data_IF_502100640088
#
_entry.id   IF_502100640088
#
_cell.length_a   1.000
_cell.length_b   1.000
_cell.length_c   1.000
_cell.angle_alpha   90.00
_cell.angle_beta   90.00
_cell.angle_gamma   90.00
#
_symmetry.space_group_name_H-M   'P 1'
#
loop_
_entity.id
_entity.type
_entity.pdbx_description
1 polymer ?
#
# COMPACT_ATOMS: atom_id res chain seq x y z
N UNK A 1 -4.95 -6.63 45.20
CA UNK A 1 -3.76 -7.92 44.51
C UNK A 1 -2.40 -7.43 43.80
N UNK A 2 -1.85 -6.57 43.97
CA UNK A 2 -0.74 -6.20 43.53
C UNK A 2 0.32 -6.98 42.54
N UNK A 3 -0.16 -7.11 41.54
CA UNK A 3 0.46 -7.30 40.55
C UNK A 3 1.73 -7.13 39.84
N UNK A 4 2.27 -6.46 40.37
CA UNK A 4 3.37 -6.04 40.01
C UNK A 4 4.59 -7.76 39.81
N UNK A 5 4.31 -7.45 38.34
CA UNK A 5 5.26 -8.47 37.68
C UNK A 5 6.69 -8.74 38.72
N UNK A 6 7.04 -10.01 39.08
CA UNK A 6 8.27 -11.01 39.09
C UNK A 6 8.15 -11.71 38.92
N UNK A 7 8.01 -11.71 37.16
CA UNK A 7 8.20 -12.95 36.39
C UNK A 7 10.03 -12.48 35.27
N UNK A 8 10.71 -13.75 36.16
CA UNK A 8 12.03 -14.02 35.86
C UNK A 8 13.15 -12.89 36.38
N UNK A 9 12.76 -12.17 37.68
CA UNK A 9 13.41 -11.49 38.61
C UNK A 9 14.51 -12.85 39.10
N UNK A 10 14.23 -13.96 39.75
CA UNK A 10 15.10 -14.85 40.12
C UNK A 10 16.01 -15.15 38.81
N UNK A 11 16.11 -15.12 37.60
CA UNK A 11 17.00 -15.59 36.61
C UNK A 11 18.05 -13.73 36.61
N UNK A 12 19.13 -13.87 35.88
CA UNK A 12 19.89 -12.82 36.05
C UNK A 12 19.31 -12.53 34.11
N UNK A 13 19.37 -11.43 33.59
CA UNK A 13 18.93 -11.42 32.13
C UNK A 13 19.99 -11.80 31.20
N UNK A 14 19.62 -12.91 30.05
CA UNK A 14 20.64 -13.51 29.27
C UNK A 14 20.74 -12.63 28.44
N UNK A 15 22.32 -12.50 28.07
CA UNK A 15 22.90 -11.55 26.89
C UNK A 15 22.34 -12.67 25.35
N UNK A 16 22.24 -11.90 24.32
CA UNK A 16 22.56 -12.72 22.93
C UNK A 16 23.57 -13.18 22.72
N UNK A 17 24.74 -13.01 23.31
CA UNK A 17 26.11 -13.43 23.27
C UNK A 17 25.90 -15.17 24.05
N UNK A 18 25.25 -15.25 24.95
CA UNK A 18 25.26 -16.65 25.80
C UNK A 18 24.28 -17.17 25.11
N UNK A 19 23.14 -16.68 23.94
CA UNK A 19 22.20 -17.51 23.32
C UNK A 19 23.47 -17.62 22.14
N UNK A 20 23.74 -17.30 21.68
CA UNK A 20 24.63 -17.48 20.65
C UNK A 20 25.77 -18.49 20.49
N UNK A 21 26.07 -18.79 22.09
CA UNK A 21 26.79 -19.58 22.88
C UNK A 21 26.02 -21.18 22.67
N UNK A 22 25.39 -21.07 23.16
CA UNK A 22 23.96 -22.23 23.18
C UNK A 22 23.69 -22.77 21.59
N UNK A 23 23.20 -21.63 21.31
CA UNK A 23 23.32 -22.30 19.43
C UNK A 23 24.17 -22.82 18.90
N UNK A 24 25.42 -22.64 19.22
CA UNK A 24 26.55 -22.85 18.51
C UNK A 24 26.98 -24.53 18.91
N UNK A 25 26.52 -24.59 20.25
CA UNK A 25 26.88 -26.34 20.98
C UNK A 25 25.84 -26.90 20.44
N UNK A 26 24.66 -26.14 19.93
CA UNK A 26 23.79 -27.06 19.28
C UNK A 26 23.47 -27.66 18.34
N UNK A 27 24.33 -26.59 17.60
CA UNK A 27 24.17 -27.14 16.06
C UNK A 27 25.85 -27.90 15.61
N UNK A 28 26.20 -28.25 16.55
CA UNK A 28 27.43 -29.18 16.19
C UNK A 28 28.34 -29.00 15.50
N UNK A 29 28.69 -27.54 15.05
CA UNK A 29 29.91 -27.27 14.12
C UNK A 29 29.50 -26.63 13.29
N UNK A 30 28.47 -26.67 13.03
CA UNK A 30 27.53 -25.69 11.56
C UNK A 30 28.28 -24.46 12.09
N UNK A 31 28.12 -23.63 10.79
CA UNK A 31 28.05 -22.31 11.24
C UNK A 31 26.27 -21.65 11.38
N UNK A 32 26.53 -20.81 12.38
CA UNK A 32 25.18 -19.75 12.90
C UNK A 32 24.84 -19.18 11.51
N UNK A 33 25.59 -18.75 10.50
CA UNK A 33 25.55 -17.68 9.45
C UNK A 33 23.97 -18.62 8.43
N UNK A 34 24.69 -20.22 8.46
CA UNK A 34 23.98 -20.92 7.82
C UNK A 34 22.77 -21.19 7.84
N UNK A 35 22.14 -20.10 9.41
CA UNK A 35 20.62 -20.34 9.53
C UNK A 35 20.09 -19.10 8.65
N UNK A 36 20.86 -17.98 8.44
CA UNK A 36 20.18 -16.63 8.58
C UNK A 36 19.64 -16.96 6.72
N UNK A 37 18.03 -16.05 6.92
CA UNK A 37 17.37 -16.09 6.00
C UNK A 37 18.03 -15.41 5.05
N UNK A 38 18.35 -15.49 3.71
CA UNK A 38 18.77 -14.48 2.99
C UNK A 38 17.80 -14.01 1.99
N UNK A 39 17.21 -12.93 1.48
CA UNK A 39 16.46 -12.28 1.02
C UNK A 39 17.16 -11.23 0.34
N UNK A 40 17.54 -11.80 -0.63
CA UNK A 40 17.94 -10.96 -2.23
C UNK A 40 19.20 -10.74 -1.51
N UNK A 41 19.69 -9.20 -1.40
CA UNK A 41 20.89 -8.53 -0.75
C UNK A 41 20.39 -8.30 1.10
N UNK A 42 19.85 -8.75 1.44
CA UNK A 42 19.07 -8.63 3.03
C UNK A 42 19.70 -9.88 3.79
N UNK A 43 20.43 -10.24 4.73
CA UNK A 43 20.51 -11.28 5.64
C UNK A 43 19.46 -10.87 7.00
N UNK A 44 18.98 -11.88 6.98
CA UNK A 44 17.80 -12.01 8.57
C UNK A 44 18.49 -12.92 9.10
N UNK A 45 18.58 -12.66 10.51
CA UNK A 45 19.03 -12.78 11.62
C UNK A 45 17.67 -14.17 12.25
N UNK A 46 18.06 -15.37 12.72
CA UNK A 46 16.68 -16.30 12.62
C UNK A 46 16.39 -16.10 14.42
N UNK A 47 17.22 -15.18 15.11
CA UNK A 47 17.18 -15.37 16.39
C UNK A 47 16.99 -12.85 16.94
N UNK A 48 16.76 -12.63 16.58
CA UNK A 48 16.57 -11.54 16.93
C UNK A 48 16.74 -11.08 18.18
N UNK A 49 17.31 -10.30 18.97
CA UNK A 49 17.41 -9.60 20.57
C UNK A 49 17.60 -8.09 21.10
N UNK A 50 17.15 -8.26 22.38
CA UNK A 50 17.00 -6.86 22.51
C UNK A 50 18.66 -5.99 22.62
N UNK A 51 19.28 -6.96 22.66
CA UNK A 51 20.50 -6.14 22.45
C UNK A 51 20.80 -5.74 20.92
N UNK A 52 20.58 -6.40 19.76
CA UNK A 52 20.23 -5.38 18.44
C UNK A 52 19.14 -4.34 18.55
N UNK A 53 18.28 -3.91 19.66
CA UNK A 53 17.84 -2.83 19.79
C UNK A 53 18.36 -1.77 20.30
N UNK A 54 19.61 -1.74 20.34
CA UNK A 54 20.58 -0.53 21.21
C UNK A 54 20.48 0.59 20.45
N UNK A 55 19.37 1.80 20.96
CA UNK A 55 19.67 3.11 20.11
C UNK A 55 18.45 3.28 18.61
N UNK A 56 17.42 1.66 19.14
CA UNK A 56 16.54 2.04 18.01
C UNK A 56 15.17 2.15 19.20
N UNK A 57 14.83 3.39 18.30
CA UNK A 57 13.59 3.90 19.03
C UNK A 57 12.39 3.15 18.70
N UNK A 58 11.97 2.63 19.15
CA UNK A 58 10.55 1.28 19.44
C UNK A 58 9.32 2.47 19.44
N UNK A 59 9.17 3.01 18.69
CA UNK A 59 7.84 3.95 17.99
C UNK A 59 6.92 3.67 17.36
N UNK A 60 5.64 3.56 17.22
CA UNK A 60 4.74 3.66 15.87
C UNK A 60 5.88 4.43 14.98
N UNK A 61 5.47 3.76 13.45
CA UNK A 61 5.51 4.81 12.44
C UNK A 61 4.27 5.01 11.91
N UNK A 62 3.15 4.75 12.08
CA UNK A 62 2.27 5.75 11.91
C UNK A 62 0.84 5.60 13.28
N UNK A 63 -0.03 6.79 12.93
CA UNK A 63 -1.02 6.57 14.47
C UNK A 63 -2.52 5.90 13.93
N UNK A 64 -2.70 6.00 11.92
CA UNK A 64 -4.34 5.84 11.95
C UNK A 64 -4.15 4.24 12.14
N UNK A 65 -5.12 4.21 12.72
CA UNK A 65 -6.19 2.85 12.78
C UNK A 65 -7.32 2.36 11.44
N UNK A 66 -6.98 1.38 11.25
CA UNK A 66 -7.86 0.95 10.16
C UNK A 66 -7.48 0.89 8.55
N UNK A 67 -7.89 0.55 7.81
CA UNK A 67 -7.90 0.99 6.52
C UNK A 67 -9.70 0.97 5.28
N UNK A 68 -9.41 1.58 4.45
CA UNK A 68 -10.73 1.31 3.58
C UNK A 68 -11.04 0.30 2.91
N UNK A 69 -12.18 -0.89 3.21
CA UNK A 69 -12.43 -1.59 2.45
C UNK A 69 -12.14 -1.62 0.70
N UNK A 70 -11.31 -2.07 -0.19
CA UNK A 70 -11.57 -1.85 -1.11
C UNK A 70 -11.61 -2.88 -2.01
N UNK A 71 -12.44 -2.86 -3.12
CA UNK A 71 -12.94 -3.51 -4.44
C UNK A 71 -12.40 -2.82 -5.81
N UNK A 72 -12.30 -3.70 -6.60
CA UNK A 72 -12.05 -3.35 -8.03
C UNK A 72 -13.30 -4.11 -8.78
N UNK A 73 -13.89 -3.01 -9.35
CA UNK A 73 -14.93 -2.73 -10.62
C UNK A 73 -14.33 -2.94 -12.62
N UNK A 74 -14.50 -3.55 -12.82
CA UNK A 74 -14.43 -3.79 -14.46
C UNK A 74 -15.13 -3.07 -15.06
N UNK A 75 -15.01 -2.13 -15.80
CA UNK A 75 -16.11 -1.08 -16.09
C UNK A 75 -15.97 -1.01 -17.63
N UNK A 76 -15.64 -2.54 -18.50
CA UNK A 76 -15.93 -2.71 -19.65
C UNK A 76 -17.68 -2.53 -20.38
N UNK A 77 -18.96 -2.90 -19.21
CA UNK A 77 -19.82 -2.77 -19.59
C UNK A 77 -19.98 -1.72 -18.29
N UNK A 78 -20.71 -0.71 -18.66
CA UNK A 78 -21.05 0.19 -17.82
C UNK A 78 -22.59 -0.21 -16.60
N UNK A 79 -23.41 -0.77 -17.28
CA UNK A 79 -24.76 -0.85 -16.51
C UNK A 79 -24.07 -1.77 -15.19
N UNK A 80 -23.37 -3.28 -16.43
CA UNK A 80 -23.15 -4.35 -14.76
C UNK A 80 -21.93 -4.01 -14.09
N UNK A 81 -21.01 -3.01 -14.59
CA UNK A 81 -20.25 -2.34 -13.66
C UNK A 81 -20.94 -1.64 -12.56
N UNK A 82 -21.82 -0.40 -13.02
CA UNK A 82 -22.44 0.06 -11.41
C UNK A 82 -23.68 -0.74 -11.02
N UNK A 83 -23.98 -1.91 -11.33
CA UNK A 83 -25.30 -3.08 -10.35
C UNK A 83 -23.70 -3.57 -9.69
N UNK A 84 -22.74 -3.95 -10.08
CA UNK A 84 -21.71 -4.86 -9.57
C UNK A 84 -21.12 -3.35 -8.09
N UNK A 85 -20.82 -2.43 -8.33
CA UNK A 85 -20.74 -1.57 -7.41
C UNK A 85 -21.54 -1.18 -6.51
N UNK A 86 -22.75 -1.13 -7.24
CA UNK A 86 -23.69 -0.88 -5.52
C UNK A 86 -24.04 -2.35 -5.11
N UNK A 87 -23.86 -3.37 -5.45
CA UNK A 87 -23.84 -4.81 -4.72
C UNK A 87 -22.77 -4.76 -4.28
N UNK A 88 -21.84 -4.30 -4.32
CA UNK A 88 -20.45 -4.29 -3.97
C UNK A 88 -20.37 -2.87 -2.31
N UNK A 89 -21.10 -2.26 -2.27
CA UNK A 89 -21.48 -1.55 -1.40
C UNK A 89 -22.33 -1.88 -0.28
N UNK A 90 -23.49 -2.55 -0.74
CA UNK A 90 -24.47 -3.08 0.04
C UNK A 90 -23.66 -4.25 1.18
N UNK A 91 -22.29 -4.61 0.26
CA UNK A 91 -22.03 -5.89 1.48
C UNK A 91 -20.82 -4.96 1.70
N UNK A 92 -20.98 -3.84 2.21
CA UNK A 92 -19.93 -3.23 2.84
C UNK A 92 -18.59 -2.89 2.75
N UNK A 93 -18.02 -2.55 1.43
CA UNK A 93 -17.21 -1.91 0.89
C UNK A 93 -17.21 -0.29 1.13
N UNK A 94 -16.29 0.22 1.15
CA UNK A 94 -15.98 1.11 1.95
C UNK A 94 -15.22 2.24 0.21
N UNK A 95 -14.28 1.25 0.00
CA UNK A 95 -14.00 2.33 -1.53
C UNK A 95 -13.70 1.29 -2.65
N UNK A 96 -14.45 2.49 -3.80
CA UNK A 96 -14.59 1.43 -5.02
C UNK A 96 -13.39 2.14 -5.84
N UNK A 97 -12.71 1.19 -7.33
CA UNK A 97 -12.00 1.62 -7.91
C UNK A 97 -12.63 0.93 -9.25
N UNK A 98 -12.95 1.90 -10.20
CA UNK A 98 -13.30 2.09 -11.42
C UNK A 98 -12.27 1.32 -12.51
N UNK A 99 -11.77 0.39 -13.29
CA UNK A 99 -10.91 -0.09 -14.08
C UNK A 99 -11.49 0.11 -15.38
N UNK A 100 -11.03 1.54 -15.71
CA UNK A 100 -11.23 2.28 -17.17
C UNK A 100 -10.51 1.79 -18.39
N UNK A 101 -10.88 1.02 -19.18
CA UNK A 101 -10.16 0.89 -20.72
C UNK A 101 -10.00 2.08 -21.32
N UNK A 102 -10.49 3.45 -21.59
CA UNK A 102 -11.10 4.51 -22.57
C UNK A 102 -11.71 5.85 -21.94
N UNK A 103 -11.90 6.90 -22.43
CA UNK A 103 -12.64 7.99 -21.69
C UNK A 103 -13.91 7.47 -22.00
N UNK A 104 -14.93 7.76 -20.82
CA UNK A 104 -16.11 7.24 -20.74
C UNK A 104 -17.30 8.35 -21.27
N UNK A 105 -16.83 9.53 -21.19
CA UNK A 105 -17.87 10.73 -21.62
C UNK A 105 -18.68 11.19 -20.55
N UNK A 106 -19.14 12.41 -20.37
CA UNK A 106 -20.20 12.70 -19.31
C UNK A 106 -21.65 11.61 -19.14
N UNK A 107 -22.13 11.26 -20.21
CA UNK A 107 -23.65 10.08 -20.42
C UNK A 107 -22.97 8.89 -19.55
N UNK A 108 -22.09 8.28 -19.97
CA UNK A 108 -21.48 6.76 -19.48
C UNK A 108 -20.78 6.95 -18.19
N UNK A 109 -20.05 8.29 -18.02
CA UNK A 109 -19.72 8.21 -16.45
C UNK A 109 -20.68 8.23 -15.60
N UNK A 110 -22.14 9.38 -16.33
CA UNK A 110 -23.08 9.46 -15.05
C UNK A 110 -23.85 7.81 -14.73
N UNK A 111 -23.55 7.15 -15.73
CA UNK A 111 -24.53 5.46 -15.68
C UNK A 111 -23.78 5.41 -14.62
N UNK A 112 -22.42 5.52 -14.78
CA UNK A 112 -21.42 4.77 -14.08
C UNK A 112 -21.55 4.93 -12.65
N UNK A 113 -21.77 5.91 -11.97
CA UNK A 113 -21.90 6.35 -10.79
C UNK A 113 -23.80 6.39 -10.08
N UNK A 114 -24.56 6.29 -11.21
CA UNK A 114 -25.67 5.86 -10.54
C UNK A 114 -26.29 5.35 -9.16
N UNK A 115 -27.02 5.84 -8.54
CA UNK A 115 -27.14 5.29 -7.06
C UNK A 115 -26.04 5.93 -6.32
N UNK A 116 -24.67 5.92 -6.65
CA UNK A 116 -23.36 6.07 -5.73
C UNK A 116 -23.59 7.41 -5.23
N UNK A 117 -23.34 7.04 -3.78
CA UNK A 117 -23.37 8.30 -2.68
C UNK A 117 -21.70 8.81 -2.31
N UNK A 118 -21.69 9.84 -3.51
CA UNK A 118 -20.14 10.37 -3.61
C UNK A 118 -19.63 11.15 -2.47
N UNK A 119 -20.18 11.68 -1.97
CA UNK A 119 -19.67 12.16 -0.69
C UNK A 119 -19.53 11.34 0.96
N UNK A 120 -19.93 9.96 0.61
CA UNK A 120 -19.21 9.17 1.49
C UNK A 120 -18.20 8.50 1.21
N UNK A 121 -18.43 7.43 -0.11
CA UNK A 121 -17.75 6.52 -1.14
C UNK A 121 -16.20 7.16 -1.33
N UNK A 122 -15.36 6.50 -1.00
CA UNK A 122 -13.88 7.19 -1.91
C UNK A 122 -13.84 6.57 -3.14
N UNK A 123 -14.50 7.39 -4.11
CA UNK A 123 -14.14 6.79 -5.17
C UNK A 123 -12.93 6.88 -6.15
N UNK A 124 -12.22 5.97 -6.76
CA UNK A 124 -10.87 5.67 -7.61
C UNK A 124 -11.40 5.33 -8.60
N UNK A 125 -10.11 5.26 -9.38
CA UNK A 125 -10.15 5.47 -11.15
C UNK A 125 -8.72 4.35 -11.10
N UNK A 126 -8.45 3.55 -12.12
CA UNK A 126 -7.56 3.46 -12.67
C UNK A 126 -7.82 3.06 -14.42
N UNK A 127 -7.08 4.15 -15.27
CA UNK A 127 -6.67 3.98 -16.48
C UNK A 127 -5.77 3.05 -16.96
N UNK A 128 -6.30 1.94 -17.24
CA UNK A 128 -5.84 0.54 -18.04
C UNK A 128 -4.55 1.15 -19.37
N UNK A 129 -5.46 2.07 -20.06
CA UNK A 129 -4.19 2.10 -21.42
C UNK A 129 -3.28 2.80 -21.24
N UNK A 130 -2.30 2.70 -21.35
CA UNK A 130 -0.93 3.66 -21.83
C UNK A 130 -1.34 4.81 -22.03
N UNK A 131 -1.98 5.04 -23.30
CA UNK A 131 -2.27 6.50 -23.83
C UNK A 131 -3.32 7.06 -23.13
N UNK A 132 -4.26 6.80 -21.74
CA UNK A 132 -5.28 7.30 -21.39
C UNK A 132 -4.76 9.02 -21.03
N UNK A 133 -6.11 9.87 -21.38
CA UNK A 133 -5.84 10.80 -20.72
C UNK A 133 -6.86 11.06 -19.55
N UNK A 134 -6.10 10.88 -18.19
CA UNK A 134 -6.95 10.84 -16.88
C UNK A 134 -7.57 12.15 -16.59
N UNK A 135 -7.06 12.90 -17.56
CA UNK A 135 -7.83 14.62 -16.77
C UNK A 135 -9.07 14.64 -17.42
N UNK A 136 -9.41 13.81 -18.44
CA UNK A 136 -10.86 14.09 -18.92
C UNK A 136 -11.81 13.06 -18.20
N UNK A 137 -11.55 11.90 -17.99
CA UNK A 137 -12.38 11.44 -17.06
C UNK A 137 -12.45 11.87 -15.48
N UNK A 138 -11.66 12.19 -15.18
CA UNK A 138 -11.77 12.88 -14.15
C UNK A 138 -12.39 14.58 -13.82
N UNK A 139 -12.24 15.00 -15.35
CA UNK A 139 -13.17 16.28 -15.39
C UNK A 139 -14.79 15.97 -16.04
N UNK A 140 -15.22 14.83 -16.62
CA UNK A 140 -16.58 14.12 -16.44
C UNK A 140 -16.73 13.57 -14.84
N UNK A 141 -15.89 12.88 -14.43
CA UNK A 141 -16.25 13.07 -12.66
C UNK A 141 -16.66 14.04 -12.09
N UNK A 142 -15.65 14.76 -12.02
CA UNK A 142 -16.24 16.50 -11.49
C UNK A 142 -17.37 16.94 -12.18
N UNK A 143 -17.68 16.97 -13.62
CA UNK A 143 -19.08 17.03 -13.83
C UNK A 143 -20.40 16.51 -13.39
N UNK A 144 -20.14 15.52 -13.39
CA UNK A 144 -21.33 14.59 -12.88
C UNK A 144 -21.22 14.76 -10.99
N UNK A 145 -20.43 15.37 -10.50
CA UNK A 145 -20.60 15.10 -8.75
C UNK A 145 -21.26 16.76 -8.93
N UNK A 146 -21.06 17.66 -9.61
CA UNK A 146 -21.17 19.18 -9.54
C UNK A 146 -22.77 18.99 -10.09
N UNK A 147 -22.84 18.39 -11.02
CA UNK A 147 -24.63 17.98 -11.75
C UNK A 147 -25.30 17.85 -11.00
N UNK A 148 -24.92 16.31 -9.78
CA UNK A 148 -25.23 16.18 -8.45
C UNK A 148 -25.62 16.60 -7.38
N UNK A 149 -24.96 17.98 -6.83
CA UNK A 149 -25.26 19.02 -6.21
C UNK A 149 -24.01 19.24 -5.12
N UNK A 150 -23.09 18.20 -5.46
CA UNK A 150 -22.35 18.22 -4.73
C UNK A 150 -20.76 19.20 -4.89
N UNK A 151 -20.47 19.15 -3.22
CA UNK A 151 -19.47 19.73 -3.20
C UNK A 151 -17.97 18.78 -3.68
N UNK A 152 -17.54 19.59 -4.58
CA UNK A 152 -16.09 18.55 -5.31
C UNK A 152 -14.71 18.75 -4.30
N UNK A 153 -14.70 19.36 -3.76
CA UNK A 153 -14.20 19.34 -2.73
C UNK A 153 -13.95 18.48 -1.17
N UNK A 154 -14.88 18.00 -1.04
CA UNK A 154 -15.17 17.33 -0.03
C UNK A 154 -14.92 15.74 -0.72
N UNK A 155 -14.98 15.20 -1.67
CA UNK A 155 -15.07 13.93 -2.61
C UNK A 155 -13.50 13.63 -2.58
N UNK A 156 -13.57 12.37 -1.69
CA UNK A 156 -12.14 11.47 -1.74
C UNK A 156 -11.77 10.23 -2.99
N UNK A 157 -10.72 9.83 -2.99
CA UNK A 157 -10.41 8.74 -4.18
C UNK A 157 -8.88 9.37 -4.66
N UNK A 158 -8.62 8.89 -6.07
CA UNK A 158 -7.27 8.79 -6.75
C UNK A 158 -8.01 8.06 -8.01
N UNK A 159 -7.00 8.55 -9.13
CA UNK A 159 -6.44 8.22 -10.12
C UNK A 159 -5.18 7.59 -10.72
N UNK A 160 -5.23 6.33 -10.96
CA UNK A 160 -4.03 5.23 -11.28
C UNK A 160 -4.06 5.45 -12.41
N UNK A 161 -2.85 5.87 -13.35
CA UNK A 161 -2.60 5.98 -14.45
C UNK A 161 -1.11 5.52 -15.26
N UNK A 162 -0.66 5.51 -16.14
CA UNK A 162 0.79 4.64 -16.87
C UNK A 162 1.39 6.09 -17.11
N UNK A 163 2.57 5.94 -16.53
CA UNK A 163 3.41 7.39 -16.24
C UNK A 163 5.25 6.94 -16.68
N UNK A 164 4.98 6.31 -17.77
CA UNK A 164 6.59 5.74 -18.01
C UNK A 164 7.66 7.00 -19.03
N UNK A 165 6.94 7.40 -20.13
CA UNK A 165 7.43 8.80 -20.92
C UNK A 165 7.80 10.22 -20.06
N UNK A 166 8.43 11.19 -20.78
CA UNK A 166 8.31 12.01 -20.66
C UNK A 166 7.57 13.70 -20.82
N UNK A 167 6.04 12.68 -21.49
CA UNK A 167 4.88 13.62 -22.54
C UNK A 167 4.15 13.91 -20.97
N UNK A 168 4.20 12.77 -19.94
CA UNK A 168 3.41 12.67 -18.49
C UNK A 168 3.53 13.81 -17.96
N UNK A 169 4.99 14.74 -17.65
CA UNK A 169 5.33 16.20 -17.29
C UNK A 169 4.31 17.10 -17.11
N UNK A 170 3.80 17.31 -18.47
CA UNK A 170 2.87 17.98 -18.51
C UNK A 170 1.03 17.65 -17.82
N UNK A 171 1.17 16.71 -18.42
CA UNK A 171 -0.76 15.98 -17.75
C UNK A 171 -0.38 15.82 -16.32
N UNK A 172 1.04 15.28 -15.36
CA UNK A 172 0.75 15.51 -14.11
C UNK A 172 0.53 16.80 -13.49
N UNK A 173 1.39 18.07 -14.44
CA UNK A 173 1.14 19.58 -14.03
C UNK A 173 -0.06 19.65 -14.04
N UNK A 174 -0.62 19.77 -15.26
CA UNK A 174 -2.18 20.08 -14.90
C UNK A 174 -3.29 19.11 -14.29
N UNK A 175 -3.22 17.98 -13.99
CA UNK A 175 -3.63 17.36 -13.01
C UNK A 175 -3.97 17.50 -11.06
N UNK A 176 -2.27 18.12 -11.05
CA UNK A 176 -2.18 18.99 -9.35
C UNK A 176 -3.26 19.95 -9.74
N UNK A 177 -2.92 20.87 -11.11
CA UNK A 177 -3.70 21.99 -10.50
C UNK A 177 -5.09 21.63 -10.99
N UNK A 178 -5.61 20.94 -11.73
CA UNK A 178 -7.12 20.40 -12.01
C UNK A 178 -7.68 19.56 -10.08
N UNK A 179 -6.66 19.35 -9.60
CA UNK A 179 -7.01 18.53 -8.19
C UNK A 179 -7.15 19.87 -6.92
N UNK A 180 -5.84 20.77 -6.92
CA UNK A 180 -5.90 21.70 -6.23
C UNK A 180 -6.83 22.37 -6.64
N UNK A 181 -7.11 23.05 -7.59
CA UNK A 181 -8.49 24.16 -8.12
C UNK A 181 -10.12 23.42 -7.81
N UNK A 182 -9.85 22.14 -8.00
CA UNK A 182 -11.83 21.32 -7.96
C UNK A 182 -11.43 20.30 -7.13
N UNK A 183 -10.59 19.21 -6.67
CA UNK A 183 -10.70 17.98 -6.65
C UNK A 183 -9.51 17.67 -4.88
N UNK A 184 -9.30 18.92 -4.21
CA UNK A 184 -8.09 19.00 -3.12
C UNK A 184 -7.75 17.63 -2.61
N UNK A 185 -8.87 16.78 -2.00
CA UNK A 185 -8.49 15.50 -1.31
C UNK A 185 -8.12 14.54 -2.81
N UNK A 186 -8.08 14.17 -3.89
CA UNK A 186 -7.71 13.63 -4.81
C UNK A 186 -6.86 12.97 -4.82
N UNK A 187 -5.78 12.01 -4.93
CA UNK A 187 -4.99 11.63 -5.35
C UNK A 187 -4.64 11.63 -6.92
N UNK A 188 -3.55 12.20 -7.30
CA UNK A 188 -3.40 12.21 -8.82
C UNK A 188 -1.99 12.12 -9.35
N UNK A 189 -1.26 11.60 -8.50
CA UNK A 189 0.26 11.14 -8.63
C UNK A 189 0.51 10.18 -8.36
N UNK A 190 0.21 8.90 -9.12
CA UNK A 190 0.36 7.60 -8.77
C UNK A 190 1.62 7.08 -8.90
N UNK A 191 2.87 6.36 -7.84
CA UNK A 191 3.57 5.70 -7.62
C UNK A 191 3.24 4.36 -7.78
N UNK A 192 3.83 3.63 -9.09
CA UNK A 192 3.15 2.76 -9.55
C UNK A 192 4.12 1.17 -9.20
N UNK A 193 4.18 0.97 -7.81
CA UNK A 193 5.41 -0.24 -7.51
C UNK A 193 5.11 -1.32 -7.70
N UNK A 194 3.96 -1.72 -7.98
CA UNK A 194 3.44 -2.95 -8.70
C UNK A 194 4.41 -3.56 -10.14
N UNK A 195 4.67 -2.41 -10.79
CA UNK A 195 5.43 -2.93 -12.22
C UNK A 195 7.55 -2.94 -11.40
N UNK A 196 7.58 -2.89 -10.12
CA UNK A 196 9.08 -3.12 -9.68
C UNK A 196 8.40 -4.47 -8.91
N UNK A 197 7.59 -4.67 -8.77
CA UNK A 197 7.33 -6.00 -7.83
C UNK A 197 7.78 -7.47 -8.76
N UNK A 198 8.93 -7.95 -7.69
CA UNK A 198 9.57 -8.97 -8.25
C UNK A 198 9.89 -9.82 -7.15
N UNK A 199 8.75 -10.22 -5.86
CA UNK A 199 8.98 -11.27 -4.91
C UNK A 199 9.81 -10.68 -3.88
N UNK A 200 10.23 -11.72 -3.21
CA UNK A 200 11.26 -11.79 -2.09
C UNK A 200 12.40 -10.98 -2.21
N UNK A 201 12.93 -11.75 -3.32
CA UNK A 201 14.16 -11.15 -4.51
C UNK A 201 14.73 -9.69 -4.53
N UNK A 202 13.38 -9.29 -5.33
CA UNK A 202 13.44 -8.07 -5.73
C UNK A 202 13.20 -6.70 -4.82
N UNK A 203 12.98 -7.08 -3.48
CA UNK A 203 12.58 -6.29 -2.68
C UNK A 203 13.30 -4.94 -2.45
N UNK A 204 14.65 -4.84 -2.54
CA UNK A 204 15.37 -3.59 -2.66
C UNK A 204 15.32 -2.62 -3.40
N UNK A 205 15.10 -3.90 -4.65
CA UNK A 205 14.62 -2.91 -5.69
C UNK A 205 13.74 -2.10 -6.21
N UNK A 206 12.74 -2.79 -6.04
CA UNK A 206 11.46 -2.18 -5.47
C UNK A 206 10.96 -0.81 -4.80
N UNK A 207 11.30 -1.05 -3.28
CA UNK A 207 11.58 0.12 -3.03
C UNK A 207 12.53 1.61 -3.08
N UNK A 208 13.42 1.09 -3.54
CA UNK A 208 14.13 1.88 -4.03
C UNK A 208 13.75 2.47 -5.36
N UNK A 209 12.85 1.90 -6.58
CA UNK A 209 12.22 2.35 -7.52
C UNK A 209 11.10 3.49 -7.48
N UNK A 210 10.15 2.41 -6.49
CA UNK A 210 9.12 3.56 -5.89
C UNK A 210 9.15 4.75 -5.20
N UNK A 211 10.70 5.10 -4.51
CA UNK A 211 10.55 5.97 -4.01
C UNK A 211 11.78 7.58 -4.89
N UNK A 212 12.60 6.27 -5.76
CA UNK A 212 13.00 7.39 -6.68
C UNK A 212 11.64 8.18 -8.06
N UNK A 213 10.93 6.95 -8.26
CA UNK A 213 9.08 7.54 -9.07
C UNK A 213 8.91 8.67 -7.85
N UNK A 214 8.82 8.40 -6.96
CA UNK A 214 8.02 9.39 -5.95
C UNK A 214 9.16 10.94 -6.05
N UNK A 215 10.32 10.47 -6.34
CA UNK A 215 11.24 11.93 -6.24
C UNK A 215 11.17 12.75 -7.34
N UNK A 216 10.93 11.43 -8.60
CA UNK A 216 10.76 12.51 -10.28
C UNK A 216 9.93 13.10 -10.12
N UNK A 217 8.64 12.60 -9.49
CA UNK A 217 7.26 13.89 -9.15
C UNK A 217 7.35 14.84 -8.60
N UNK A 218 8.22 15.05 -7.82
CA UNK A 218 8.66 16.15 -6.51
C UNK A 218 9.69 17.23 -7.39
N UNK A 219 10.67 16.70 -8.10
CA UNK A 219 11.92 17.29 -9.43
C UNK A 219 11.03 17.84 -10.11
N UNK A 220 10.56 16.89 -10.76
CA UNK A 220 9.75 17.14 -12.04
C UNK A 220 8.73 18.50 -11.87
N UNK A 221 7.99 18.83 -10.80
CA UNK A 221 6.97 19.83 -10.67
C UNK A 221 7.40 21.16 -9.97
N UNK A 222 8.36 20.96 -9.59
CA UNK A 222 9.51 21.99 -8.47
C UNK A 222 10.25 22.86 -9.73
N UNK A 223 10.57 21.98 -10.91
CA UNK A 223 10.88 22.79 -12.65
C UNK A 223 9.32 23.59 -12.72
N UNK A 224 8.46 23.22 -12.12
CA UNK A 224 7.34 24.13 -12.70
C UNK A 224 7.16 25.09 -11.50
N UNK A 225 7.68 25.25 -10.10
CA UNK A 225 7.56 26.19 -9.48
C UNK A 225 6.43 25.60 -8.39
N UNK A 226 5.88 24.27 -8.89
CA UNK A 226 4.90 23.73 -6.84
C UNK A 226 5.87 23.29 -6.34
N UNK A 227 5.23 23.76 -4.75
CA UNK A 227 6.35 23.00 -3.53
C UNK A 227 5.66 21.58 -3.19
N UNK A 228 7.27 21.02 -3.45
CA UNK A 228 6.72 19.75 -2.69
C UNK A 228 5.97 18.82 -1.56
N UNK A 229 5.82 19.95 -0.90
CA UNK A 229 4.71 19.41 -0.27
C UNK A 229 2.95 19.45 -0.61
N UNK A 230 3.19 20.09 -1.40
CA UNK A 230 1.95 20.40 -2.54
C UNK A 230 1.62 18.81 -3.58
N UNK A 231 2.36 18.72 -4.43
CA UNK A 231 2.98 17.84 -4.74
C UNK A 231 2.68 16.41 -4.49
N UNK A 232 3.92 16.18 -2.97
CA UNK A 232 3.20 14.92 -2.07
C UNK A 232 1.79 14.86 -1.62
N UNK A 233 1.05 15.80 -1.72
CA UNK A 233 -0.39 16.33 -1.13
C UNK A 233 -1.13 15.56 -2.00
N UNK A 234 -0.81 15.32 -2.88
CA UNK A 234 -1.33 14.93 -4.63
C UNK A 234 -0.93 13.19 -4.71
N UNK A 235 0.07 12.74 -4.19
CA UNK A 235 0.95 11.93 -4.42
C UNK A 235 0.26 10.55 -3.57
N UNK A 236 0.80 9.17 -4.35
CA UNK A 236 -0.12 8.23 -3.64
C UNK A 236 0.87 6.98 -3.80
N UNK A 237 1.13 6.05 -3.07
CA UNK A 237 1.68 4.97 -3.45
C UNK A 237 0.70 3.80 -4.07
N UNK A 238 0.56 2.92 -5.09
CA UNK A 238 0.02 1.87 -4.97
C UNK A 238 1.05 0.46 -5.18
N UNK A 239 0.82 -0.54 -4.27
CA UNK A 239 2.16 -1.90 -3.66
C UNK A 239 1.06 -2.69 -3.60
N UNK A 240 1.33 -3.87 -4.19
CA UNK A 240 1.47 -5.07 -4.83
C UNK A 240 1.91 -5.87 -3.19
N UNK A 241 1.36 -6.61 -2.39
CA UNK A 241 1.47 -6.98 -1.30
C UNK A 241 1.71 -8.58 -1.55
N UNK A 242 2.37 -9.40 -1.61
CA UNK A 242 3.24 -10.65 -1.88
C UNK A 242 2.87 -12.14 -0.46
N UNK A 243 3.68 -13.10 -1.05
CA UNK A 243 3.28 -14.32 0.46
C UNK A 243 4.01 -14.13 1.31
N UNK A 244 5.08 -13.44 1.36
CA UNK A 244 6.05 -13.01 2.65
C UNK A 244 5.47 -12.30 3.53
N UNK A 245 4.75 -12.72 4.69
CA UNK A 245 4.39 -12.02 5.92
C UNK A 245 4.83 -11.36 6.37
N UNK A 246 5.51 -11.62 6.93
CA UNK A 246 6.44 -10.59 7.78
C UNK A 246 7.42 -9.84 7.16
N UNK A 247 7.80 -9.89 5.65
CA UNK A 247 8.76 -9.48 4.92
C UNK A 247 7.75 -7.97 4.37
N UNK A 248 6.72 -8.60 3.96
CA UNK A 248 5.53 -7.50 3.25
C UNK A 248 5.19 -6.54 4.36
N UNK A 249 4.81 -7.17 5.90
CA UNK A 249 4.76 -5.90 6.58
C UNK A 249 6.26 -4.93 6.82
N UNK A 250 7.13 -5.23 6.56
CA UNK A 250 8.51 -4.56 6.69
C UNK A 250 8.66 -3.94 5.95
N UNK A 251 8.27 -3.98 4.46
CA UNK A 251 8.24 -3.56 3.06
C UNK A 251 7.60 -2.42 3.60
N UNK A 252 5.79 -2.20 3.79
CA UNK A 252 5.22 -1.19 4.07
C UNK A 252 5.68 -0.28 5.03
N UNK A 253 6.18 -1.14 6.15
CA UNK A 253 6.77 0.42 7.09
C UNK A 253 8.34 0.42 6.63
N UNK A 254 8.82 0.03 5.84
CA UNK A 254 10.19 0.68 5.19
C UNK A 254 9.89 2.13 4.47
N UNK A 255 9.19 1.50 3.61
CA UNK A 255 8.92 2.85 2.69
C UNK A 255 8.40 4.31 3.28
N UNK A 256 7.72 4.17 4.35
CA UNK A 256 7.57 5.20 5.07
C UNK A 256 8.72 5.83 5.66
N UNK A 257 9.63 5.28 6.12
CA UNK A 257 10.86 5.70 6.49
C UNK A 257 11.37 6.31 6.02
N UNK A 258 12.05 5.39 4.21
CA UNK A 258 12.38 6.08 3.17
C UNK A 258 11.79 7.40 2.67
N UNK A 259 10.28 7.58 2.34
CA UNK A 259 10.31 8.67 1.82
C UNK A 259 9.81 10.05 2.99
N UNK A 260 9.86 9.48 4.17
CA UNK A 260 10.31 10.49 4.95
C UNK A 260 12.01 11.09 4.81
N UNK A 261 12.68 10.27 4.51
CA UNK A 261 13.98 11.01 4.42
C UNK A 261 14.06 11.80 2.95
N UNK A 262 13.22 11.24 1.97
CA UNK A 262 13.26 11.63 0.51
C UNK A 262 12.64 13.65 1.20
N UNK A 263 11.52 13.66 1.47
CA UNK A 263 11.27 14.74 2.19
C UNK A 263 11.95 15.63 2.88
N UNK A 264 12.51 14.64 4.19
CA UNK A 264 13.54 15.91 5.09
C UNK A 264 15.16 16.10 3.84
N UNK A 265 15.48 15.49 2.99
CA UNK A 265 16.26 16.13 1.80
C UNK A 265 15.77 17.44 1.10
N UNK A 266 14.82 17.45 0.92
CA UNK A 266 13.89 18.62 0.12
C UNK A 266 13.43 19.45 0.76
N UNK A 267 14.09 19.27 2.31
CA UNK A 267 13.65 20.02 3.49
C UNK A 267 11.84 20.68 3.92
N UNK A 268 11.19 19.79 3.32
CA UNK A 268 9.75 19.81 2.98
C UNK A 268 9.09 19.84 4.20
N UNK A 269 8.86 21.18 4.55
CA UNK A 269 7.79 20.99 5.96
C UNK A 269 6.19 21.28 5.75
N UNK A 270 5.52 20.68 6.85
CA UNK A 270 3.83 19.93 6.77
C UNK A 270 3.41 19.45 5.76
N UNK A 271 4.29 18.46 5.28
CA UNK A 271 3.67 16.98 4.76
C UNK A 271 3.22 16.02 5.50
N UNK A 272 2.39 14.85 4.77
CA UNK A 272 2.14 13.83 5.58
C UNK A 272 2.32 12.76 4.66
N UNK A 273 2.51 11.34 5.22
CA UNK A 273 2.58 10.57 4.44
C UNK A 273 1.51 9.93 3.80
N UNK A 274 2.01 10.14 2.05
CA UNK A 274 1.11 9.52 1.47
C UNK A 274 0.16 7.80 1.10
N UNK A 275 -0.83 8.33 0.57
CA UNK A 275 -1.66 7.58 0.40
C UNK A 275 -0.92 6.07 0.09
N UNK A 276 -1.07 4.78 1.09
CA UNK A 276 -0.46 3.58 0.07
C UNK A 276 -1.94 2.50 -0.21
N UNK A 277 -2.52 2.40 -1.02
CA UNK A 277 -2.95 1.68 -1.53
C UNK A 277 -2.18 0.53 -2.09
N UNK A 278 -3.23 -0.77 -1.20
CA UNK A 278 -2.34 -2.37 -1.35
C UNK A 278 -3.02 -3.18 -2.25
N UNK A 279 -2.79 -3.76 -2.92
CA UNK A 279 -3.14 -4.99 -3.60
C UNK A 279 -2.62 -6.23 -3.48
N UNK A 280 -3.31 -6.92 -3.40
CA UNK A 280 -2.30 -8.34 -3.59
C UNK A 280 -1.64 -8.81 -4.57
N UNK A 281 -0.66 -9.21 -4.80
CA UNK A 281 -0.01 -9.34 -6.10
C UNK A 281 -0.85 -10.39 -6.67
N UNK A 282 -1.15 -10.04 -8.11
CA UNK A 282 -1.71 -11.19 -8.97
C UNK A 282 -0.95 -12.25 -9.43
N UNK A 283 0.27 -12.03 -9.38
CA UNK A 283 1.20 -13.15 -10.16
C UNK A 283 1.60 -14.54 -9.05
N UNK A 284 0.80 -14.17 -7.47
CA UNK A 284 1.18 -14.98 -6.30
C UNK A 284 -0.05 -15.78 -6.37
N UNK A 285 -0.92 -15.79 -7.79
CA UNK A 285 -2.17 -16.90 -7.66
C UNK A 285 -1.58 -17.77 -8.51
N UNK A 286 -2.65 -19.02 -8.14
CA UNK A 286 -2.17 -20.39 -8.76
C UNK A 286 -3.74 -20.76 -9.48
N UNK A 287 -3.97 -22.12 -10.32
CA UNK A 287 -4.83 -22.63 -10.52
C UNK A 287 -5.58 -22.99 -9.28
N UNK A 288 -4.89 -23.46 -8.11
CA UNK A 288 -5.89 -23.69 -7.42
C UNK A 288 -6.29 -22.86 -6.05
N UNK A 289 -7.63 -22.68 -6.35
CA UNK A 289 -8.33 -21.33 -6.05
C UNK A 289 -8.58 -21.29 -4.23
N UNK A 290 -8.61 -22.67 -3.54
CA UNK A 290 -8.36 -22.82 -2.11
C UNK A 290 -6.94 -22.30 -1.69
N UNK A 291 -6.06 -22.37 -2.28
CA UNK A 291 -4.80 -22.01 -1.91
C UNK A 291 -4.79 -20.52 -2.13
N UNK A 292 -5.11 -19.82 -3.21
CA UNK A 292 -5.44 -18.41 -2.99
C UNK A 292 -5.86 -17.70 -2.36
N UNK A 293 -7.45 -18.48 -1.83
CA UNK A 293 -7.95 -17.97 -0.38
C UNK A 293 -6.78 -17.75 0.75
N UNK A 294 -6.57 -18.92 1.26
CA UNK A 294 -5.22 -18.98 2.31
C UNK A 294 -4.00 -17.87 1.83
N UNK A 295 -3.70 -17.61 0.63
CA UNK A 295 -2.32 -16.24 0.32
C UNK A 295 -3.24 -15.43 0.69
N UNK A 296 -4.39 -15.09 0.00
CA UNK A 296 -4.98 -13.86 0.26
C UNK A 296 -5.12 -13.56 1.35
N UNK A 297 -5.51 -14.34 2.62
CA UNK A 297 -5.74 -14.01 3.93
C UNK A 297 -4.27 -13.52 4.63
N UNK A 298 -3.08 -14.27 4.23
CA UNK A 298 -1.85 -13.92 4.90
C UNK A 298 -1.44 -12.88 4.29
N UNK A 299 -1.39 -12.45 3.37
CA UNK A 299 -1.27 -10.84 2.47
C UNK A 299 -2.27 -10.02 3.15
N UNK A 300 -3.28 -10.22 3.08
CA UNK A 300 -4.14 -9.08 3.27
C UNK A 300 -4.12 -8.70 4.59
N UNK A 301 -3.61 -9.76 6.10
CA UNK A 301 -3.04 -9.17 7.07
C UNK A 301 -1.92 -8.50 6.72
N UNK A 302 -0.80 -8.70 6.35
CA UNK A 302 0.75 -8.41 6.14
C UNK A 302 0.22 -7.16 5.31
N UNK A 303 -0.65 -6.67 4.49
CA UNK A 303 -0.97 -4.85 4.39
C UNK A 303 -1.76 -4.17 5.16
N UNK A 304 -2.11 -4.90 6.45
CA UNK A 304 -3.07 -3.90 7.26
C UNK A 304 -2.33 -3.89 8.31
N UNK A 305 -1.11 -4.77 8.61
CA UNK A 305 -0.45 -4.67 9.69
C UNK A 305 0.80 -3.76 9.44
N UNK A 306 1.50 -3.45 8.15
CA UNK A 306 2.09 -3.01 7.51
C UNK A 306 1.63 -1.64 7.48
N UNK A 307 0.32 -1.25 7.79
CA UNK A 307 -0.18 0.43 7.22
C UNK A 307 -0.68 0.55 6.16
N UNK A 308 -1.35 -0.34 5.02
CA UNK A 308 -2.14 0.44 4.04
C UNK A 308 -3.38 0.58 4.33
N UNK A 309 -3.10 1.60 3.79
CA UNK A 309 -4.51 2.78 3.50
C UNK A 309 -6.10 2.32 3.22
N UNK A 310 -5.65 2.07 2.15
CA UNK A 310 -6.74 0.98 1.77
C UNK A 310 -6.12 -0.44 0.94
N UNK A 311 -7.07 -1.36 0.90
CA UNK A 311 -6.43 -2.75 0.87
C UNK A 311 -7.79 -3.23 -0.31
N UNK A 312 -6.78 -3.62 -1.39
CA UNK A 312 -7.77 -4.61 -2.74
C UNK A 312 -7.78 -5.90 -2.40
N UNK A 313 -8.36 -6.93 -2.02
CA UNK A 313 -8.18 -8.65 -1.93
C UNK A 313 -8.49 -8.96 -3.37
N UNK A 314 -7.42 -9.60 -4.12
CA UNK A 314 -7.79 -10.34 -5.69
C UNK A 314 -8.90 -11.48 -5.21
N UNK A 315 -10.29 -11.68 -6.01
CA UNK A 315 -10.63 -12.78 -6.00
C UNK A 315 -10.18 -14.04 -6.39
N UNK A 316 -10.32 -15.24 -5.35
CA UNK A 316 -9.52 -16.54 -5.97
C UNK A 316 -9.78 -17.25 -7.73
N UNK A 317 -10.26 -16.61 -8.27
CA UNK A 317 -10.42 -16.93 -9.78
C UNK A 317 -9.83 -15.76 -10.36
N UNK A 318 -9.34 -14.80 -9.98
CA UNK A 318 -8.79 -13.62 -11.02
C UNK A 318 -7.83 -13.96 -12.03
N UNK A 319 -7.12 -15.09 -11.83
CA UNK A 319 -6.22 -15.98 -12.97
C UNK A 319 -7.17 -15.94 -13.82
N UNK A 320 -8.36 -16.33 -14.39
CA UNK A 320 -9.22 -16.84 -15.01
C UNK A 320 -10.11 -15.71 -15.96
N UNK A 321 -9.84 -14.35 -15.51
CA UNK A 321 -10.06 -13.11 -16.01
C UNK A 321 -11.48 -12.66 -16.03
N UNK A 322 -12.36 -13.12 -15.15
CA UNK A 322 -14.17 -13.75 -14.52
C UNK A 322 -14.39 -14.19 -13.54
N UNK A 323 -14.00 -12.80 -12.63
CA UNK A 323 -14.38 -13.56 -10.89
C UNK A 323 -16.01 -13.34 -10.83
N UNK A 324 -16.56 -14.47 -10.75
CA UNK A 324 -17.90 -14.58 -9.93
C UNK A 324 -18.37 -14.38 -8.34
N UNK A 325 -19.53 -14.15 -8.33
CA UNK A 325 -20.07 -13.43 -7.32
C UNK A 325 -19.44 -13.70 -5.70
N UNK A 326 -19.13 -15.79 -5.57
CA UNK A 326 -18.56 -16.28 -4.45
C UNK A 326 -17.69 -15.46 -4.48
N UNK A 327 -16.37 -15.86 -5.08
CA UNK A 327 -15.09 -15.21 -5.26
C UNK A 327 -15.09 -13.83 -4.43
N UNK A 328 -15.79 -13.06 -5.00
CA UNK A 328 -15.96 -11.43 -5.25
C UNK A 328 -16.43 -11.56 -3.53
N UNK A 329 -17.24 -11.92 -3.27
CA UNK A 329 -17.46 -12.14 -1.68
C UNK A 329 -16.96 -12.83 -0.66
N UNK A 330 -16.07 -13.58 -0.99
CA UNK A 330 -14.95 -14.40 -0.23
C UNK A 330 -13.98 -13.38 -0.07
N UNK A 331 -13.34 -12.43 -1.21
CA UNK A 331 -12.42 -11.60 -1.13
C UNK A 331 -12.55 -10.16 -0.07
N UNK A 332 -13.69 -10.03 -0.34
CA UNK A 332 -14.60 -9.48 0.69
C UNK A 332 -14.51 -9.55 2.01
N UNK A 333 -14.63 -10.64 2.33
CA UNK A 333 -15.35 -10.76 3.63
C UNK A 333 -13.51 -11.41 4.60
N UNK A 334 -12.55 -11.51 3.54
CA UNK A 334 -11.34 -11.35 4.17
C UNK A 334 -11.39 -10.55 5.11
N UNK A 335 -11.18 -9.48 4.55
CA UNK A 335 -11.36 -7.83 5.08
C UNK A 335 -12.03 -7.50 6.32
N UNK A 336 -13.27 -8.00 5.89
CA UNK A 336 -14.38 -7.89 7.11
C UNK A 336 -13.92 -8.92 8.28
N UNK A 337 -13.77 -10.09 8.08
CA UNK A 337 -12.84 -11.01 9.40
C UNK A 337 -11.70 -10.06 9.88
N UNK A 338 -10.68 -9.55 9.12
CA UNK A 338 -9.80 -8.89 9.45
C UNK A 338 -9.95 -7.80 10.65
N UNK A 339 -11.50 -6.77 10.18
CA UNK A 339 -11.35 -5.82 10.83
C UNK A 339 -12.18 -6.23 11.86
N UNK A 340 -13.81 -6.60 11.42
CA UNK A 340 -14.35 -6.52 12.68
C UNK A 340 -14.31 -8.09 13.62
N UNK A 341 -14.01 -8.96 13.58
CA UNK A 341 -13.82 -10.67 14.30
C UNK A 341 -12.26 -10.37 14.99
N UNK A 342 -10.90 -10.15 13.89
CA UNK A 342 -9.80 -9.92 14.69
C UNK A 342 -9.70 -9.19 15.00
N UNK A 343 -9.98 -7.72 14.66
CA UNK A 343 -9.61 -6.66 15.49
C UNK A 343 -8.37 -6.34 15.21
N UNK A 344 -7.78 -6.14 14.02
CA UNK A 344 -6.50 -5.63 13.58
C UNK A 344 -6.98 -4.14 12.86
N UNK A 345 -8.24 -3.42 13.20
CA UNK A 345 -8.28 -2.33 13.39
C UNK A 345 -7.88 -1.27 14.73
N UNK A 346 -7.55 -1.83 15.65
CA UNK A 346 -7.78 -1.50 17.61
C UNK A 346 -6.71 -0.83 17.54
N UNK A 347 -5.39 -0.87 16.69
CA UNK A 347 -4.31 -0.46 17.69
C UNK A 347 -3.65 -0.12 16.01
N UNK A 348 -2.92 0.99 15.74
CA UNK A 348 -1.80 1.52 15.04
C UNK A 348 -0.14 0.40 15.29
N UNK A 349 0.13 0.26 14.07
CA UNK A 349 1.13 -0.42 13.92
C UNK A 349 1.62 -1.10 15.00
N UNK A 350 1.06 -2.55 15.01
CA UNK A 350 0.87 -3.74 16.11
C UNK A 350 2.36 -4.04 16.43
N UNK A 351 3.06 -4.21 15.11
CA UNK A 351 4.27 -4.35 15.42
C UNK A 351 5.66 -3.50 15.91
N UNK A 352 5.24 -2.73 16.19
CA UNK A 352 5.99 -1.33 16.26
C UNK A 352 6.54 -2.54 18.05
N UNK A 353 8.08 -2.22 18.14
CA UNK A 353 9.04 -2.85 19.24
C UNK A 353 9.03 -4.15 18.91
N UNK A 354 8.85 -5.07 18.00
CA UNK A 354 9.14 -6.17 17.79
C UNK A 354 10.66 -6.28 16.90
N UNK A 355 11.52 -6.63 18.12
CA UNK A 355 12.98 -6.76 17.50
C UNK A 355 13.33 -7.35 15.94
N UNK A 356 12.59 -8.06 15.67
CA UNK A 356 12.71 -9.06 14.47
C UNK A 356 11.52 -8.02 13.25
N UNK A 357 10.88 -7.63 13.21
CA UNK A 357 10.29 -6.26 12.45
C UNK A 357 11.24 -5.30 12.38
N UNK A 358 11.05 -4.38 13.84
CA UNK A 358 11.76 -3.36 13.94
C UNK A 358 13.88 -3.83 13.00
N UNK A 359 13.99 -4.58 12.95
CA UNK A 359 15.23 -5.03 12.72
C UNK A 359 15.49 -5.47 10.99
N UNK A 360 14.41 -6.01 10.19
CA UNK A 360 13.96 -6.45 9.27
C UNK A 360 13.72 -4.90 7.94
N UNK A 361 12.60 -3.99 9.05
CA UNK A 361 12.38 -2.74 8.27
C UNK A 361 13.67 -1.73 8.34
N UNK A 362 14.61 -1.37 9.09
CA UNK A 362 15.59 -0.88 9.00
C UNK A 362 16.76 -1.54 7.84
N UNK A 363 17.21 -3.05 7.71
CA UNK A 363 17.67 -3.11 7.10
C UNK A 363 17.22 -3.22 4.83
N UNK A 364 15.87 -3.66 5.57
CA UNK A 364 15.47 -2.76 3.68
C UNK A 364 15.75 -2.10 3.65
N UNK A 365 15.13 -0.65 4.13
CA UNK A 365 15.36 0.50 4.41
C UNK A 365 16.73 1.03 3.95
N UNK A 366 17.68 0.26 4.84
CA UNK A 366 18.86 1.15 4.70
C UNK A 366 19.39 0.78 3.29
N UNK A 367 19.00 -0.93 2.86
CA UNK A 367 19.85 -1.53 1.50
C UNK A 367 19.00 -0.57 0.30
N UNK A 368 18.04 -0.11 0.43
CA UNK A 368 16.70 0.66 -0.79
C UNK A 368 17.15 1.49 -0.82
N UNK A 369 17.39 2.43 0.31
CA UNK A 369 18.35 4.02 0.24
C UNK A 369 19.90 4.00 -0.69
N UNK A 370 20.10 2.69 0.08
CA UNK A 370 21.88 2.69 -0.36
C UNK A 370 21.74 2.37 -2.30
N UNK A 371 20.61 1.67 -2.55
CA UNK A 371 20.15 1.11 -4.34
C UNK A 371 19.88 2.66 -4.79
N UNK A 372 18.89 3.51 -3.88
CA UNK A 372 18.42 4.60 -4.69
C UNK A 372 19.10 5.87 -4.43
N UNK A 373 19.97 6.15 -3.96
CA UNK A 373 21.54 6.64 -3.66
C UNK A 373 22.00 6.59 -5.25
N UNK A 374 22.43 5.57 -5.84
CA UNK A 374 23.23 5.34 -7.20
C UNK A 374 21.93 5.41 -8.10
N UNK A 375 21.02 5.81 -8.29
CA UNK A 375 20.29 5.85 -9.44
C UNK A 375 20.12 7.61 -10.06
#
# INVERSE_FOLDING_TARGET
MDLTNNLFNEFPPVTKEEWLTKIKKDLKGKAVEELHWKLGEVSVDPFPHLDDMKGVEAKPLFDRIGWEIGEDIESHDILQANHQALHSLECGVESLRFVLDENLGDHRMESLLEGIDLAIISTHFYEKNKNAQPKHNLEHFIHIAKKKGLDTRLLRGAVNWWNEDAVVLEDAFELVELAENKLPNFKVLPVNAHDYFDGADGLVQELANTIFKGEMWLSSLAEKNVHPATSNRYLFFSLSVGVNYFVEIAKLRALRLLWANVMKAWKAEDWQMPMIDAHLAPADQTEDMHQNMIRATTQAMSAVIGGANRLTVLPSDDFEGENTNFSRRIARNVQHILKMESHLDWVADPVAGSYYVEDLTRKLAAAAWAAFQKM
#
